data_IF_406280814966
#
_entry.id   IF_406280814966
#
_cell.length_a   1.000
_cell.length_b   1.000
_cell.length_c   1.000
_cell.angle_alpha   90.00
_cell.angle_beta   90.00
_cell.angle_gamma   90.00
#
_symmetry.space_group_name_H-M   'P 1'
#
loop_
_entity.id
_entity.type
_entity.pdbx_description
1 polymer ?
#
# COMPACT_ATOMS: atom_id res chain seq x y z
N UNK A 1 11.99 0.99 27.01
CA UNK A 1 12.70 -0.29 27.52
C UNK A 1 11.31 -0.97 27.12
N UNK A 2 10.37 -1.31 25.73
CA UNK A 2 9.53 -2.18 25.76
C UNK A 2 9.74 -3.41 25.82
N UNK A 3 9.27 -4.36 26.74
CA UNK A 3 9.52 -5.91 27.16
C UNK A 3 9.17 -6.65 26.29
N UNK A 4 10.43 -7.03 26.08
CA UNK A 4 10.37 -8.45 24.85
C UNK A 4 9.48 -9.47 24.67
N UNK A 5 9.52 -9.69 26.06
CA UNK A 5 8.50 -10.86 26.67
C UNK A 5 6.70 -10.86 25.86
N UNK A 6 6.66 -9.42 26.18
CA UNK A 6 5.17 -9.32 25.82
C UNK A 6 4.23 -9.53 24.10
N UNK A 7 5.48 -8.83 23.16
CA UNK A 7 5.66 -8.88 21.75
C UNK A 7 5.58 -10.40 21.45
N UNK A 8 6.83 -11.36 22.16
CA UNK A 8 7.08 -12.23 21.61
C UNK A 8 6.03 -13.48 22.17
N UNK A 9 5.25 -13.23 23.23
CA UNK A 9 3.93 -13.95 23.40
C UNK A 9 2.45 -13.60 22.65
N UNK A 10 2.50 -12.33 22.12
CA UNK A 10 1.34 -12.21 21.29
C UNK A 10 1.83 -12.74 20.16
N UNK A 11 2.95 -13.24 19.61
CA UNK A 11 3.35 -13.75 18.61
C UNK A 11 3.22 -15.11 18.28
N UNK A 12 3.58 -15.58 19.53
CA UNK A 12 3.02 -17.26 20.20
C UNK A 12 1.82 -17.53 20.04
N UNK A 13 1.23 -16.60 20.34
CA UNK A 13 -0.03 -16.93 20.67
C UNK A 13 -1.14 -16.94 19.73
N UNK A 14 -0.60 -15.73 18.82
CA UNK A 14 -1.03 -15.83 17.15
C UNK A 14 -0.84 -17.11 16.10
N UNK A 15 0.71 -17.49 16.58
CA UNK A 15 0.73 -18.76 15.79
C UNK A 15 0.10 -19.34 16.35
N UNK A 16 -0.07 -20.04 17.59
CA UNK A 16 -1.19 -21.38 17.88
C UNK A 16 -2.33 -21.14 17.21
N UNK A 17 -2.72 -19.88 17.17
CA UNK A 17 -4.45 -19.62 16.67
C UNK A 17 -4.62 -19.39 14.93
N UNK A 18 -3.49 -19.08 14.33
CA UNK A 18 -3.55 -19.00 12.77
C UNK A 18 -2.67 -19.68 11.95
N UNK A 19 -1.63 -20.78 12.85
CA UNK A 19 -0.46 -21.72 12.09
C UNK A 19 0.78 -20.30 11.83
N UNK A 20 1.62 -21.06 10.98
CA UNK A 20 2.55 -20.15 10.41
C UNK A 20 2.03 -19.45 8.73
N UNK A 21 1.01 -19.61 8.79
CA UNK A 21 0.74 -18.54 7.65
C UNK A 21 0.66 -17.22 7.42
N UNK A 22 0.45 -16.74 8.91
CA UNK A 22 0.68 -15.56 9.07
C UNK A 22 1.98 -14.69 8.70
N UNK A 23 3.10 -15.50 8.22
CA UNK A 23 4.36 -15.02 7.86
C UNK A 23 4.31 -15.89 6.39
N UNK A 24 4.07 -15.11 5.46
CA UNK A 24 4.42 -15.32 4.24
C UNK A 24 5.96 -15.11 4.24
N UNK A 25 6.72 -15.98 4.01
CA UNK A 25 8.29 -15.82 3.84
C UNK A 25 7.56 -15.84 2.07
N UNK A 26 8.54 -14.50 1.43
CA UNK A 26 8.05 -14.36 -0.22
C UNK A 26 9.09 -15.63 -0.55
N UNK A 27 9.27 -16.69 -0.28
CA UNK A 27 10.03 -17.68 -1.11
C UNK A 27 10.10 -17.19 -2.34
N UNK A 28 11.46 -16.76 -2.86
CA UNK A 28 12.11 -16.70 -4.54
C UNK A 28 11.72 -17.92 -5.26
N UNK A 29 9.98 -17.55 -5.65
CA UNK A 29 9.69 -17.34 -7.28
C UNK A 29 10.43 -16.83 -8.13
N UNK A 30 11.81 -17.24 -8.50
CA UNK A 30 12.66 -16.28 -9.30
C UNK A 30 11.76 -16.53 -10.65
N UNK A 31 10.87 -16.22 -11.42
CA UNK A 31 10.37 -15.22 -12.18
C UNK A 31 11.03 -14.43 -12.86
N UNK A 32 12.21 -14.68 -14.19
CA UNK A 32 12.87 -13.85 -14.60
C UNK A 32 12.34 -12.60 -14.83
N UNK A 33 11.38 -11.59 -14.06
CA UNK A 33 11.21 -10.09 -14.61
C UNK A 33 12.39 -9.39 -14.90
N UNK A 34 12.91 -9.24 -16.61
CA UNK A 34 13.38 -8.27 -16.87
C UNK A 34 14.40 -7.14 -15.71
N UNK A 35 14.85 -6.81 -15.11
CA UNK A 35 15.34 -5.77 -14.58
C UNK A 35 15.08 -4.89 -14.92
N UNK A 36 14.25 -4.17 -15.54
CA UNK A 36 13.92 -2.89 -15.97
C UNK A 36 14.52 -1.72 -14.84
N UNK A 37 15.52 -1.03 -14.83
CA UNK A 37 15.85 0.34 -13.67
C UNK A 37 14.30 1.25 -14.17
N UNK A 38 13.14 0.78 -13.89
CA UNK A 38 12.14 1.76 -14.09
C UNK A 38 11.93 2.37 -12.30
N UNK A 39 12.10 3.54 -11.94
CA UNK A 39 11.20 3.95 -10.93
C UNK A 39 9.50 4.11 -11.20
N UNK A 40 9.27 4.41 -9.67
CA UNK A 40 8.39 4.68 -9.34
C UNK A 40 7.92 5.84 -9.60
N UNK A 41 8.30 7.00 -10.54
CA UNK A 41 7.75 8.26 -10.99
C UNK A 41 7.50 7.47 -12.28
N UNK A 42 8.93 7.17 -13.25
CA UNK A 42 8.65 6.25 -14.56
C UNK A 42 7.47 5.19 -14.48
N UNK A 43 6.86 4.65 -13.44
CA UNK A 43 5.96 4.29 -13.72
C UNK A 43 4.61 4.62 -12.95
N UNK A 44 4.54 5.80 -12.54
CA UNK A 44 3.43 6.75 -12.30
C UNK A 44 2.74 6.85 -13.78
N UNK A 45 4.03 7.61 -14.49
CA UNK A 45 3.76 8.30 -15.93
C UNK A 45 3.22 7.12 -16.98
N UNK A 46 3.33 5.59 -16.47
CA UNK A 46 2.65 4.89 -17.80
C UNK A 46 1.31 4.66 -17.43
N UNK A 47 0.92 4.62 -15.87
CA UNK A 47 -0.29 4.65 -15.64
C UNK A 47 -1.39 5.53 -15.14
N UNK A 48 -0.76 6.55 -14.73
CA UNK A 48 -1.40 7.66 -14.22
C UNK A 48 -2.93 8.07 -14.86
N UNK A 49 -2.97 7.57 -16.21
CA UNK A 49 -4.51 7.97 -17.40
C UNK A 49 -4.93 6.74 -17.21
N UNK A 50 -4.72 5.90 -16.18
CA UNK A 50 -5.46 4.29 -16.61
C UNK A 50 -7.12 4.71 -16.33
N UNK A 51 -7.60 3.59 -17.46
CA UNK A 51 -9.37 3.32 -17.90
C UNK A 51 -9.09 1.78 -17.61
N UNK A 52 -9.19 0.75 -17.54
CA UNK A 52 -9.33 -0.32 -17.37
C UNK A 52 -10.21 -0.47 -16.59
N UNK A 53 -11.23 0.12 -15.48
CA UNK A 53 -12.43 -0.10 -15.14
C UNK A 53 -13.45 1.13 -15.17
N UNK A 54 -14.61 1.34 -15.00
CA UNK A 54 -15.48 2.13 -14.87
C UNK A 54 -14.57 3.58 -13.63
N UNK A 55 -14.06 2.89 -12.41
CA UNK A 55 -13.16 4.37 -11.73
C UNK A 55 -12.80 4.86 -12.57
N UNK A 56 -11.55 4.78 -13.32
CA UNK A 56 -11.35 5.69 -14.29
C UNK A 56 -11.46 7.16 -15.22
N UNK A 57 -13.05 6.46 -15.39
CA UNK A 57 -14.07 7.35 -15.95
C UNK A 57 -14.56 7.93 -14.79
N UNK A 58 -14.56 7.89 -13.43
CA UNK A 58 -14.83 8.62 -12.80
C UNK A 58 -14.19 9.72 -11.27
N UNK A 59 -13.04 9.17 -11.42
CA UNK A 59 -11.86 9.93 -10.43
C UNK A 59 -11.75 11.08 -10.54
N UNK A 60 -11.24 11.86 -9.95
CA UNK A 60 -10.83 13.53 -10.11
C UNK A 60 -9.19 13.20 -10.09
N UNK A 61 -8.64 12.65 -9.78
CA UNK A 61 -7.14 12.28 -9.36
C UNK A 61 -6.80 10.73 -9.70
N UNK A 62 -5.73 10.32 -10.05
CA UNK A 62 -5.28 9.48 -9.97
C UNK A 62 -4.61 9.07 -8.39
N UNK A 63 -4.71 8.10 -7.55
CA UNK A 63 -4.29 8.06 -6.35
C UNK A 63 -3.06 7.37 -5.89
N UNK A 64 -1.57 7.25 -6.47
CA UNK A 64 -0.68 6.72 -7.14
C UNK A 64 0.05 5.96 -5.69
N UNK A 65 0.64 6.86 -4.56
CA UNK A 65 1.10 6.41 -3.29
C UNK A 65 2.12 7.42 -3.39
N UNK A 66 2.50 8.06 -1.78
CA UNK A 66 3.40 8.50 -1.78
C UNK A 66 3.93 8.02 -0.49
N UNK A 67 5.88 8.55 -0.69
CA UNK A 67 6.48 8.30 0.60
C UNK A 67 8.00 7.51 0.18
N UNK A 68 8.86 6.95 0.33
CA UNK A 68 10.21 6.65 0.17
C UNK A 68 10.15 5.57 -0.90
N UNK A 69 10.97 5.74 -2.18
CA UNK A 69 10.25 4.39 -2.63
C UNK A 69 11.86 3.57 -2.51
N UNK A 70 12.76 3.72 -1.41
CA UNK A 70 13.25 2.65 -0.66
C UNK A 70 13.05 2.20 0.73
N UNK A 71 11.75 2.87 0.97
CA UNK A 71 11.13 2.08 1.86
C UNK A 71 11.06 0.54 2.66
N UNK A 72 11.73 0.40 3.71
CA UNK A 72 11.71 -0.66 4.48
C UNK A 72 9.77 -1.29 5.03
N UNK A 73 9.08 0.30 4.81
CA UNK A 73 8.09 -0.29 5.15
C UNK A 73 6.96 0.02 4.11
N UNK A 74 5.73 -0.76 3.82
CA UNK A 74 4.50 -0.45 2.92
C UNK A 74 3.57 -0.68 4.10
N UNK A 75 2.82 1.04 3.42
CA UNK A 75 1.21 0.62 3.91
C UNK A 75 0.27 0.27 2.98
N UNK A 76 -0.63 -0.60 3.25
CA UNK A 76 -1.60 -0.92 2.36
C UNK A 76 -2.74 -0.25 2.41
N UNK A 77 -3.68 0.44 1.59
CA UNK A 77 -5.47 0.48 2.63
C UNK A 77 -5.96 0.50 0.94
N UNK A 78 -7.07 -0.01 1.38
CA UNK A 78 -8.06 -0.99 0.40
C UNK A 78 -8.64 0.43 -1.30
N UNK A 79 -8.41 1.75 -0.93
CA UNK A 79 -9.15 2.46 -1.48
C UNK A 79 -9.17 3.86 -1.32
N UNK A 80 -9.13 4.89 -2.43
CA UNK A 80 -9.05 6.23 -2.27
C UNK A 80 -9.92 6.40 -1.29
N UNK A 81 -10.25 7.51 -0.61
CA UNK A 81 -11.36 7.96 0.12
C UNK A 81 -11.83 9.39 -1.03
N UNK A 82 -13.03 10.43 -0.90
CA UNK A 82 -13.18 11.68 -1.42
C UNK A 82 -11.99 12.47 -1.43
N UNK A 83 -11.27 12.97 -0.19
CA UNK A 83 -10.43 13.89 0.35
C UNK A 83 -8.92 13.21 -0.50
N UNK A 84 -9.15 11.86 -0.87
CA UNK A 84 -7.67 11.42 -0.97
C UNK A 84 -7.76 11.63 -2.74
N UNK A 85 -9.21 11.26 -3.68
CA UNK A 85 -9.33 11.82 -4.88
C UNK A 85 -8.96 13.23 -5.05
N UNK A 86 -9.33 14.08 -4.51
CA UNK A 86 -9.44 14.92 -4.78
C UNK A 86 -7.96 16.10 -4.75
N UNK A 87 -7.07 15.12 -3.54
CA UNK A 87 -5.83 15.72 -3.63
C UNK A 87 -4.52 15.04 -4.13
N UNK A 88 -4.96 13.78 -4.69
CA UNK A 88 -4.07 12.77 -5.24
C UNK A 88 -3.33 12.18 -4.67
N UNK A 89 -3.30 12.28 -3.54
CA UNK A 89 -2.47 11.14 -2.15
C UNK A 89 -3.42 10.50 -1.28
N UNK A 90 -2.53 9.56 -0.84
CA UNK A 90 -3.64 8.55 -0.31
C UNK A 90 -3.29 8.83 1.06
N UNK A 91 -4.43 8.38 2.53
CA UNK A 91 -4.49 8.86 3.49
C UNK A 91 -4.12 10.33 4.39
N UNK A 92 -5.23 11.22 3.13
CA UNK A 92 -5.04 12.57 3.49
C UNK A 92 -6.52 13.07 4.62
N UNK A 93 -7.37 12.24 4.61
CA UNK A 93 -8.65 12.30 5.21
C UNK A 93 -7.80 12.23 7.05
N UNK A 94 -9.23 11.95 7.56
CA UNK A 94 -9.18 12.11 9.04
C UNK A 94 -8.23 10.47 9.45
N UNK A 95 -8.67 9.44 8.99
CA UNK A 95 -7.84 8.43 9.25
C UNK A 95 -6.12 8.84 8.76
N UNK A 96 -5.77 9.09 7.75
CA UNK A 96 -4.38 9.48 7.23
C UNK A 96 -4.20 10.64 8.51
N UNK A 97 -4.45 11.74 9.18
CA UNK A 97 -4.01 12.31 9.96
C UNK A 97 -4.06 11.48 11.38
N UNK A 98 -4.48 10.42 11.65
CA UNK A 98 -4.76 9.71 12.60
C UNK A 98 -3.15 8.66 12.37
N UNK A 99 -3.00 7.92 10.77
CA UNK A 99 -1.93 7.66 10.48
C UNK A 99 -0.31 8.18 11.08
N UNK A 100 -0.87 9.78 10.36
CA UNK A 100 0.59 10.10 10.43
C UNK A 100 0.99 10.69 11.88
N UNK A 101 0.16 10.59 13.03
CA UNK A 101 0.32 10.87 14.60
C UNK A 101 0.96 8.84 14.94
N UNK A 102 0.45 8.27 14.50
CA UNK A 102 1.45 6.68 14.36
C UNK A 102 2.23 6.59 14.34
N UNK A 103 2.78 7.19 12.83
CA UNK A 103 4.09 7.17 12.48
C UNK A 103 5.08 7.59 13.45
N UNK A 104 4.72 9.26 13.65
CA UNK A 104 5.43 10.00 14.24
C UNK A 104 6.09 9.67 15.61
N UNK A 105 5.23 8.98 16.00
CA UNK A 105 4.76 8.08 17.67
C UNK A 105 6.39 6.69 17.60
N UNK A 106 6.82 6.20 16.31
CA UNK A 106 7.73 5.48 16.19
C UNK A 106 8.66 6.18 14.99
N UNK A 107 8.81 7.21 15.03
CA UNK A 107 10.08 8.59 14.15
C UNK A 107 9.93 8.08 13.05
N UNK A 108 8.85 7.51 12.11
CA UNK A 108 8.50 7.43 10.70
C UNK A 108 7.73 9.10 10.39
N UNK A 109 7.73 9.00 9.03
CA UNK A 109 6.78 10.31 8.92
C UNK A 109 6.78 9.46 7.13
N UNK A 110 5.39 10.41 6.72
CA UNK A 110 4.70 9.63 5.33
C UNK A 110 5.80 10.21 4.24
N UNK A 111 6.92 10.49 4.65
CA UNK A 111 8.42 11.49 3.72
C UNK A 111 9.66 10.58 3.84
N UNK A 112 9.43 9.70 5.02
CA UNK A 112 10.45 8.98 5.13
C UNK A 112 10.52 7.61 5.68
N UNK A 113 11.10 6.64 5.38
CA UNK A 113 11.12 5.84 5.92
C UNK A 113 9.90 4.16 5.83
N UNK A 114 8.75 5.04 5.62
CA UNK A 114 7.68 4.51 4.32
C UNK A 114 6.78 4.86 3.42
N UNK A 115 6.20 3.63 2.46
CA UNK A 115 5.81 4.47 1.48
C UNK A 115 4.48 3.71 1.27
N UNK A 116 3.41 4.76 1.57
CA UNK A 116 1.62 4.43 1.71
C UNK A 116 0.96 4.33 0.18
N UNK A 117 -0.06 3.33 -0.12
CA UNK A 117 -0.70 3.29 -1.24
C UNK A 117 -1.77 2.44 -0.65
N UNK A 118 -2.58 2.26 -1.35
CA UNK A 118 -3.85 1.36 -1.56
C UNK A 118 -4.25 0.53 -3.03
N UNK A 119 -4.64 -0.54 -2.60
CA UNK A 119 -5.30 -1.76 -3.74
C UNK A 119 -5.47 -0.92 -4.74
N UNK A 120 -6.64 0.20 -4.92
CA UNK A 120 -7.31 1.00 -5.78
C UNK A 120 -6.42 1.92 -6.15
N UNK A 121 -6.26 2.57 -7.38
CA UNK A 121 -6.01 3.55 -7.57
C UNK A 121 -6.61 4.68 -7.87
N UNK A 122 -8.30 4.77 -7.49
CA UNK A 122 -9.35 5.70 -8.11
C UNK A 122 -10.09 5.39 -6.96
N UNK A 123 -10.94 5.85 -6.67
CA UNK A 123 -11.88 6.54 -5.58
C UNK A 123 -13.16 5.76 -6.01
N UNK A 124 -13.83 5.15 -5.54
CA UNK A 124 -15.27 4.20 -5.41
C UNK A 124 -16.34 5.47 -4.90
N UNK A 125 -17.22 5.77 -5.98
CA UNK A 125 -18.01 6.53 -5.72
C UNK A 125 -18.84 6.23 -4.15
N UNK A 126 -19.50 7.69 -3.70
CA UNK A 126 -19.56 7.54 -2.62
C UNK A 126 -19.06 6.38 -1.15
N UNK A 127 -17.84 6.53 -1.34
CA UNK A 127 -16.86 5.77 -0.50
C UNK A 127 -17.59 4.17 -0.63
N UNK A 128 -18.05 3.59 -0.98
CA UNK A 128 -18.83 1.90 -1.27
C UNK A 128 -17.39 0.88 -1.29
N UNK A 129 -17.47 0.04 -0.70
CA UNK A 129 -16.64 -0.90 -0.63
C UNK A 129 -15.98 -1.20 -2.40
N UNK A 130 -14.77 -1.52 -2.98
CA UNK A 130 -14.73 -1.91 -4.05
C UNK A 130 -15.17 -3.28 -4.73
N UNK A 131 -15.75 -3.35 -6.13
CA UNK A 131 -16.06 -4.72 -6.71
C UNK A 131 -14.97 -5.13 -7.21
N UNK A 132 -15.28 -6.47 -7.08
CA UNK A 132 -14.32 -7.89 -7.11
C UNK A 132 -13.47 -7.29 -8.61
N UNK A 133 -14.31 -7.03 -9.92
CA UNK A 133 -13.79 -6.57 -11.06
C UNK A 133 -12.79 -5.56 -11.15
N UNK A 134 -12.81 -4.43 -9.77
CA UNK A 134 -12.17 -3.57 -9.81
C UNK A 134 -11.13 -3.01 -9.06
N UNK A 135 -10.93 -4.76 -8.31
CA UNK A 135 -9.67 -4.89 -7.50
C UNK A 135 -8.71 -5.87 -8.47
N UNK A 136 -9.42 -6.69 -9.14
CA UNK A 136 -9.06 -7.82 -10.36
C UNK A 136 -8.00 -6.84 -11.13
N UNK A 137 -8.22 -6.26 -11.83
CA UNK A 137 -8.07 -4.64 -12.64
C UNK A 137 -6.76 -4.05 -12.25
N UNK A 138 -6.96 -3.71 -10.69
CA UNK A 138 -6.03 -2.88 -9.93
C UNK A 138 -5.01 -2.99 -9.52
N UNK A 139 -5.13 -4.71 -8.73
CA UNK A 139 -4.13 -4.61 -8.32
C UNK A 139 -2.79 -4.98 -8.24
N UNK A 140 -2.71 -5.93 -10.08
CA UNK A 140 -1.70 -5.77 -10.54
C UNK A 140 -0.73 -4.22 -10.29
N UNK A 141 -0.79 -3.34 -10.31
CA UNK A 141 -0.40 -2.22 -10.21
C UNK A 141 0.60 -1.84 -9.00
N UNK A 142 0.00 -2.57 -7.56
CA UNK A 142 0.52 -2.48 -6.11
C UNK A 142 0.94 -3.70 -6.13
N UNK A 143 0.74 -5.14 -6.84
CA UNK A 143 2.05 -5.66 -6.87
C UNK A 143 3.39 -5.35 -7.33
N UNK A 144 3.35 -4.73 -8.40
CA UNK A 144 5.01 -3.85 -9.46
C UNK A 144 5.30 -2.99 -8.32
N UNK A 145 4.52 -1.75 -7.67
CA UNK A 145 4.53 -1.20 -7.08
C UNK A 145 6.12 -1.58 -5.59
N UNK A 146 4.63 -2.63 -5.25
CA UNK A 146 6.28 -3.69 -4.16
C UNK A 146 7.05 -4.60 -4.54
N UNK A 147 6.93 -4.89 -5.95
CA UNK A 147 8.35 -5.32 -6.80
C UNK A 147 9.41 -4.12 -7.02
N UNK A 148 8.82 -3.02 -7.26
CA UNK A 148 9.75 -2.11 -7.11
C UNK A 148 10.36 -1.39 -5.77
N UNK A 149 9.59 -1.31 -4.94
CA UNK A 149 10.03 -0.89 -3.57
C UNK A 149 10.77 -1.67 -2.43
N UNK A 150 10.42 -3.16 -2.96
CA UNK A 150 11.34 -4.00 -2.32
C UNK A 150 11.05 -3.93 -0.88
N UNK A 151 10.13 -3.96 -0.30
CA UNK A 151 10.26 -3.42 1.42
C UNK A 151 10.35 -4.79 2.30
N UNK A 152 10.60 -4.67 3.43
CA UNK A 152 11.10 -5.55 4.43
C UNK A 152 9.16 -6.39 4.93
N UNK A 153 8.68 -5.19 5.09
CA UNK A 153 7.67 -5.34 6.01
C UNK A 153 6.32 -4.41 4.92
N UNK A 154 5.11 -5.67 4.99
CA UNK A 154 4.13 -4.70 4.42
C UNK A 154 2.75 -5.00 5.31
N UNK A 155 1.95 -4.12 5.83
CA UNK A 155 1.07 -3.64 6.76
C UNK A 155 0.03 -3.13 5.90
N UNK A 156 -1.45 -3.83 5.84
CA UNK A 156 -2.45 -4.04 5.08
C UNK A 156 -3.56 -3.50 6.10
#
# INVERSE_FOLDING_TARGET
>A
MIKSDAVSRYLEQTKDLYGDQLFISLANESSHVDSSDESLDQFFDKINQCQKCQLGQTRTKFVFGVGDPNADLVLVGEAPGEQEDLQGEPFVGRAGKLLDKILSAIELSRNQGVYICNVLKCHPPNNRDPLPSEVEQCESYLIHQINLIKPRLIVA
#
